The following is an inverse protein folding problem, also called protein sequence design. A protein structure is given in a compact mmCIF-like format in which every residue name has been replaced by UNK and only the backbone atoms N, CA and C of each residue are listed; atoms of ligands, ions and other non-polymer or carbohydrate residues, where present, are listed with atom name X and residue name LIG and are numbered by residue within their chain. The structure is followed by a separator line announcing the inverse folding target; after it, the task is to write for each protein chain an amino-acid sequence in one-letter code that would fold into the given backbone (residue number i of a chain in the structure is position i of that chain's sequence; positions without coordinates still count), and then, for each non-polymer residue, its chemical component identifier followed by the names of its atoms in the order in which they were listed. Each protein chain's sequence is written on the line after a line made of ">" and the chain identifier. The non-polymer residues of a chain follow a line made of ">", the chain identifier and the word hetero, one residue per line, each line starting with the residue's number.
data_IF_405886821878
#
_entry.id   IF_405886821878
#
_cell.length_a   1.000
_cell.length_b   1.000
_cell.length_c   1.000
_cell.angle_alpha   90.00
_cell.angle_beta   90.00
_cell.angle_gamma   90.00
#
_symmetry.space_group_name_H-M   'P 1'
#
loop_
_entity.id
_entity.type
_entity.pdbx_description
1 polymer ?
#
# COMPACT_ATOMS: atom_id res chain seq x y z
N UNK A 1 2.09 -14.25 -49.93
CA UNK A 1 2.09 -14.40 -48.60
C UNK A 1 2.88 -13.38 -48.51
N UNK A 2 2.02 -12.64 -47.38
CA UNK A 2 2.86 -11.30 -46.99
C UNK A 2 3.52 -11.42 -45.62
N UNK A 3 4.93 -11.68 -45.31
CA UNK A 3 5.67 -11.73 -44.72
C UNK A 3 5.44 -10.38 -43.38
N UNK A 4 5.25 -10.80 -42.19
CA UNK A 4 4.97 -10.01 -41.11
C UNK A 4 6.48 -9.66 -40.85
N UNK A 5 6.94 -8.48 -40.96
CA UNK A 5 8.30 -8.21 -40.17
C UNK A 5 8.50 -7.95 -39.01
N UNK A 6 9.10 -8.60 -37.97
CA UNK A 6 9.09 -8.09 -36.49
C UNK A 6 9.85 -7.84 -36.29
N UNK A 7 9.25 -6.15 -35.74
CA UNK A 7 9.84 -5.25 -35.44
C UNK A 7 10.98 -5.59 -34.11
N UNK A 8 12.30 -5.47 -34.90
CA UNK A 8 13.36 -5.28 -33.92
C UNK A 8 13.28 -4.56 -32.84
N UNK A 9 13.25 -4.67 -31.53
CA UNK A 9 13.28 -4.21 -29.99
C UNK A 9 14.74 -3.68 -29.85
N UNK A 10 15.31 -2.00 -30.30
CA UNK A 10 16.45 -2.25 -29.88
C UNK A 10 16.06 -1.83 -28.09
N UNK A 11 17.86 -1.32 -27.93
CA UNK A 11 18.14 -1.09 -26.69
C UNK A 11 17.52 0.36 -25.60
N UNK A 12 17.69 1.36 -26.85
CA UNK A 12 16.73 2.44 -26.81
C UNK A 12 15.80 2.52 -26.21
N UNK A 13 14.71 1.65 -27.64
CA UNK A 13 13.22 0.85 -27.20
C UNK A 13 12.82 0.76 -25.55
N UNK A 14 13.71 -0.15 -25.32
CA UNK A 14 13.64 -1.30 -24.19
C UNK A 14 13.71 0.40 -23.07
N UNK A 15 14.59 0.71 -23.05
CA UNK A 15 14.92 2.21 -22.15
C UNK A 15 13.91 3.28 -22.23
N UNK A 16 13.10 3.57 -23.18
CA UNK A 16 11.71 4.64 -23.26
C UNK A 16 10.78 4.27 -22.68
N UNK A 17 10.52 2.64 -22.74
CA UNK A 17 9.43 1.56 -22.60
C UNK A 17 9.64 1.87 -21.06
N UNK A 18 10.85 1.29 -20.49
CA UNK A 18 10.78 1.12 -19.00
C UNK A 18 10.15 2.94 -18.06
N UNK A 19 11.00 4.03 -18.96
CA UNK A 19 11.04 5.33 -18.24
C UNK A 19 9.65 5.92 -18.23
N UNK A 20 8.95 5.44 -19.40
CA UNK A 20 7.29 5.65 -19.31
C UNK A 20 6.46 5.19 -18.44
N UNK A 21 6.77 3.88 -18.73
CA UNK A 21 6.06 3.07 -17.34
C UNK A 21 6.29 3.56 -15.82
N UNK A 22 7.27 3.73 -15.56
CA UNK A 22 8.06 4.00 -14.84
C UNK A 22 7.38 5.92 -14.15
N UNK A 23 6.95 7.08 -15.41
CA UNK A 23 6.58 8.08 -15.42
C UNK A 23 4.84 7.98 -15.14
N UNK A 24 4.27 7.45 -15.55
CA UNK A 24 3.20 6.69 -15.24
C UNK A 24 2.74 6.17 -14.26
N UNK A 25 3.57 5.50 -13.60
CA UNK A 25 2.89 5.08 -12.06
C UNK A 25 3.11 6.12 -10.63
N UNK A 26 4.29 6.86 -11.48
CA UNK A 26 4.53 8.32 -10.61
C UNK A 26 3.12 9.07 -10.65
N UNK A 27 2.98 9.13 -11.86
CA UNK A 27 1.87 10.21 -12.20
C UNK A 27 0.24 9.92 -11.37
N UNK A 28 0.55 8.74 -11.44
CA UNK A 28 -1.14 7.74 -10.84
C UNK A 28 -0.81 7.82 -9.51
N UNK A 29 -0.08 8.67 -8.51
CA UNK A 29 -0.33 9.34 -7.49
C UNK A 29 -1.10 10.21 -6.73
N UNK A 30 -2.32 10.24 -7.49
CA UNK A 30 -3.37 11.17 -7.33
C UNK A 30 -3.94 10.70 -6.31
N UNK A 31 -4.21 12.04 -5.44
CA UNK A 31 -4.56 12.07 -3.76
C UNK A 31 -6.33 10.94 -3.92
N UNK A 32 -6.46 10.53 -2.99
CA UNK A 32 -7.53 9.77 -3.01
C UNK A 32 -9.09 10.39 -2.58
N UNK A 33 -9.86 10.75 -3.51
CA UNK A 33 -11.27 11.85 -2.78
C UNK A 33 -12.18 10.62 -2.58
N UNK A 34 -12.45 10.48 -1.60
CA UNK A 34 -12.99 9.34 -1.02
C UNK A 34 -13.85 9.63 0.23
N UNK A 35 -15.42 9.31 0.03
CA UNK A 35 -16.16 10.29 1.57
C UNK A 35 -15.54 9.91 2.84
N UNK A 36 -14.92 8.68 2.69
CA UNK A 36 -14.65 7.76 3.99
C UNK A 36 -12.59 8.22 4.26
N UNK A 37 -12.14 8.81 3.10
CA UNK A 37 -11.09 8.88 3.17
C UNK A 37 -11.02 10.38 3.80
N UNK A 38 -9.71 10.51 4.72
CA UNK A 38 -8.97 11.73 5.48
C UNK A 38 -7.80 11.80 5.38
N UNK A 39 -6.93 12.83 4.83
CA UNK A 39 -5.56 13.04 5.08
C UNK A 39 -4.97 14.08 6.32
N UNK A 40 -4.28 13.66 6.95
CA UNK A 40 -3.44 14.66 7.73
C UNK A 40 -2.37 15.42 7.58
N UNK A 41 -1.95 16.51 8.44
CA UNK A 41 -1.33 17.21 8.26
C UNK A 41 0.04 16.99 8.04
N UNK A 42 0.53 15.76 7.88
CA UNK A 42 1.19 15.29 7.64
C UNK A 42 0.97 14.44 6.16
N UNK A 43 0.10 14.48 5.56
CA UNK A 43 -0.27 13.96 4.25
C UNK A 43 -0.59 12.32 4.13
N UNK A 44 -0.65 11.92 5.58
CA UNK A 44 -1.30 10.23 5.49
C UNK A 44 -2.33 10.26 5.40
N UNK A 45 -2.79 9.13 4.58
CA UNK A 45 -4.26 8.61 4.39
C UNK A 45 -4.94 7.83 5.59
N UNK A 46 -5.76 8.38 6.20
CA UNK A 46 -6.65 7.70 7.43
C UNK A 46 -8.02 7.41 7.15
N UNK A 47 -8.79 6.39 7.09
CA UNK A 47 -9.93 6.03 6.93
C UNK A 47 -10.65 6.29 8.65
N UNK A 48 -11.95 7.19 8.34
CA UNK A 48 -12.72 7.53 8.92
C UNK A 48 -13.13 6.26 9.84
N UNK A 49 -13.80 5.82 9.53
CA UNK A 49 -14.25 4.94 10.39
C UNK A 49 -13.47 4.23 10.81
N UNK A 50 -12.31 3.68 10.60
CA UNK A 50 -11.20 2.82 11.18
C UNK A 50 -10.10 3.41 12.24
N UNK A 51 -10.68 4.39 11.86
CA UNK A 51 -9.60 5.77 12.73
C UNK A 51 -8.18 5.01 12.71
N UNK A 52 -7.50 4.60 11.49
CA UNK A 52 -5.96 4.08 11.33
C UNK A 52 -5.48 4.75 9.89
N UNK A 53 -4.47 4.65 9.58
CA UNK A 53 -3.31 5.21 8.90
C UNK A 53 -3.28 3.91 8.14
N UNK A 54 -2.85 4.57 6.78
CA UNK A 54 -3.14 3.79 5.56
C UNK A 54 -1.73 3.58 4.86
N UNK A 55 -0.49 3.23 5.02
CA UNK A 55 0.78 3.47 4.35
C UNK A 55 0.58 3.63 2.65
N UNK A 56 0.21 3.28 2.12
CA UNK A 56 -0.08 3.19 0.44
C UNK A 56 -1.30 3.63 -0.09
N UNK A 57 -1.41 4.89 -0.68
CA UNK A 57 -2.78 5.12 -1.33
C UNK A 57 -3.40 3.58 -2.04
N UNK A 58 -2.73 2.69 -2.71
CA UNK A 58 -3.44 1.56 -3.49
C UNK A 58 -3.41 0.86 -2.79
N UNK A 59 -3.50 0.67 -1.63
CA UNK A 59 -4.11 -0.35 -0.12
C UNK A 59 -5.72 0.08 0.14
N UNK A 60 -5.81 1.60 -0.78
CA UNK A 60 -7.39 1.84 0.26
C UNK A 60 -8.70 1.18 -0.51
N UNK A 61 -8.32 0.58 -1.75
CA UNK A 61 -9.08 0.21 -1.85
C UNK A 61 -9.31 -1.51 -1.48
N UNK A 62 -7.90 -1.85 -0.87
CA UNK A 62 -8.08 -3.28 -0.26
C UNK A 62 -8.33 -3.27 1.45
N UNK A 63 -8.23 -2.03 1.84
CA UNK A 63 -9.21 -1.44 3.06
C UNK A 63 -10.43 -1.13 3.10
N UNK A 64 -11.35 -0.74 2.32
CA UNK A 64 -12.31 -0.53 1.86
C UNK A 64 -12.68 -2.12 1.88
N UNK A 65 -12.54 -3.10 0.88
CA UNK A 65 -13.19 -4.27 1.09
C UNK A 65 -13.01 -5.12 1.64
N UNK A 66 -11.78 -4.77 2.82
CA UNK A 66 -11.05 -5.98 3.74
C UNK A 66 -12.34 -6.02 5.37
N UNK A 67 -12.32 -7.57 6.13
CA UNK A 67 -13.71 -7.68 6.82
C UNK A 67 -13.80 -7.01 8.01
N UNK A 68 -12.69 -6.13 8.56
CA UNK A 68 -12.56 -5.50 9.46
C UNK A 68 -13.33 -4.17 9.23
N UNK A 69 -12.86 -3.56 8.08
CA UNK A 69 -13.99 -2.56 7.79
C UNK A 69 -15.12 -2.42 7.37
N UNK A 70 -15.49 -3.74 6.81
CA UNK A 70 -16.96 -4.17 6.71
C UNK A 70 -18.19 -4.47 8.29
N UNK A 71 -16.99 -4.79 9.01
CA UNK A 71 -17.42 -4.86 10.37
C UNK A 71 -17.83 -4.08 11.24
N UNK A 72 -16.77 -2.78 11.17
CA UNK A 72 -16.65 -1.52 11.44
C UNK A 72 -17.98 -0.57 10.77
N UNK A 73 -17.90 -0.91 9.81
CA UNK A 73 -19.32 -0.05 9.28
C UNK A 73 -20.47 -0.54 9.53
N UNK A 74 -20.92 -1.91 9.71
CA UNK A 74 -21.97 -2.97 9.98
C UNK A 74 -22.43 -2.10 11.20
N UNK A 75 -21.61 -2.13 11.99
CA UNK A 75 -21.38 -2.18 13.64
C UNK A 75 -21.98 -0.36 14.31
N UNK A 76 -20.92 0.40 13.13
CA UNK A 76 -21.74 1.97 13.28
C UNK A 76 -23.59 1.97 12.66
N UNK A 77 -23.83 0.98 12.00
CA UNK A 77 -25.01 1.26 11.37
C UNK A 77 -26.21 0.81 12.39
N UNK A 78 -25.36 -0.28 12.83
CA UNK A 78 -26.46 -1.35 13.92
C UNK A 78 -26.61 -1.00 15.55
N UNK A 79 -25.50 -0.50 15.76
CA UNK A 79 -25.15 0.02 17.04
C UNK A 79 -24.84 1.12 16.66
N UNK A 80 -25.46 1.91 17.91
CA UNK A 80 -25.39 4.18 17.90
C UNK A 80 -23.89 3.94 18.25
N UNK A 81 -23.20 5.14 18.19
CA UNK A 81 -22.12 5.53 18.15
C UNK A 81 -21.15 5.03 20.12
N UNK A 82 -20.82 3.82 19.41
CA UNK A 82 -20.23 2.96 20.92
C UNK A 82 -18.56 3.43 20.40
N UNK A 83 -17.78 4.33 21.19
CA UNK A 83 -16.45 4.79 21.77
C UNK A 83 -15.73 3.41 21.38
N UNK A 84 -15.05 3.54 20.93
CA UNK A 84 -13.17 2.42 20.93
C UNK A 84 -13.09 2.99 22.35
N UNK A 85 -13.34 1.50 22.99
CA UNK A 85 -12.40 1.36 24.07
C UNK A 85 -10.81 0.87 23.98
N UNK A 86 -10.48 1.87 24.32
CA UNK A 86 -8.80 2.06 24.11
C UNK A 86 -8.49 1.87 25.75
N UNK A 87 -8.28 0.69 26.40
CA UNK A 87 -8.15 0.29 27.57
C UNK A 87 -7.54 -0.92 27.12
N UNK A 88 -6.68 -1.41 27.20
CA UNK A 88 -5.81 -2.73 27.47
C UNK A 88 -4.54 -2.71 28.03
N UNK A 89 -4.28 -1.57 29.28
CA UNK A 89 -2.88 -1.07 30.22
C UNK A 89 -3.32 -2.41 31.00
N UNK A 90 -1.91 -3.54 30.86
CA UNK A 90 -1.99 -4.43 31.73
C UNK A 90 -0.72 -5.30 31.82
N UNK A 91 -0.05 -5.43 32.53
CA UNK A 91 1.28 -5.46 32.92
C UNK A 91 1.57 -7.16 32.23
N UNK A 92 2.91 -7.35 31.92
CA UNK A 92 3.59 -8.41 31.83
C UNK A 92 3.38 -9.96 31.00
N UNK A 93 4.35 -10.19 30.36
CA UNK A 93 5.22 -11.11 30.09
C UNK A 93 6.24 -11.24 28.85
N UNK A 94 7.46 -11.76 28.47
CA UNK A 94 8.38 -11.95 27.47
C UNK A 94 8.07 -12.45 26.09
N UNK A 95 8.40 -11.64 25.02
CA UNK A 95 8.43 -12.98 23.65
C UNK A 95 8.59 -12.05 22.63
N UNK A 96 9.50 -12.30 22.09
CA UNK A 96 10.50 -11.80 20.52
C UNK A 96 9.43 -12.53 19.72
N UNK A 97 8.90 -11.66 18.83
CA UNK A 97 8.93 -11.78 17.39
C UNK A 97 8.21 -10.03 16.63
N UNK A 98 9.85 -9.99 16.24
CA UNK A 98 10.39 -9.01 15.30
C UNK A 98 9.99 -9.48 13.79
N UNK A 99 9.23 -10.06 13.23
CA UNK A 99 8.74 -10.08 11.86
C UNK A 99 8.19 -9.05 11.27
N UNK A 100 8.74 -7.93 10.31
CA UNK A 100 8.89 -7.51 8.70
C UNK A 100 9.78 -6.92 8.34
N UNK A 101 10.63 -7.34 7.82
CA UNK A 101 11.71 -7.05 6.95
C UNK A 101 11.78 -4.91 6.80
N UNK A 102 13.00 -5.27 6.86
CA UNK A 102 14.00 -3.92 6.39
C UNK A 102 15.01 -4.34 5.46
N UNK A 103 15.21 -3.93 4.05
CA UNK A 103 15.69 -4.14 2.91
C UNK A 103 17.01 -3.17 3.25
N UNK A 104 18.20 -4.10 3.03
CA UNK A 104 19.27 -3.34 3.07
C UNK A 104 20.26 -3.86 2.24
N UNK A 105 20.01 -3.07 1.21
CA UNK A 105 21.29 -3.27 -0.23
C UNK A 105 22.84 -3.77 0.42
N UNK A 106 23.15 -4.80 0.29
CA UNK A 106 24.63 -4.89 -0.39
C UNK A 106 25.22 -6.09 -1.51
N UNK A 107 25.41 -5.97 -2.19
CA UNK A 107 26.64 -6.17 -3.03
C UNK A 107 27.32 -7.72 -4.12
N UNK A 108 27.89 -7.60 -4.62
CA UNK A 108 28.69 -8.60 -5.49
C UNK A 108 29.38 -9.25 -4.97
N UNK A 109 29.70 -10.50 -5.36
CA UNK A 109 30.92 -11.05 -4.84
C UNK A 109 30.31 -12.49 -5.73
N UNK A 110 31.45 -12.86 -6.75
CA UNK A 110 32.05 -13.97 -7.53
C UNK A 110 32.64 -14.71 -6.68
N UNK A 111 32.71 -15.72 -6.84
CA UNK A 111 33.27 -17.68 -5.88
C UNK A 111 34.24 -17.77 -7.16
N UNK A 112 35.39 -18.25 -7.33
CA UNK A 112 36.39 -18.59 -7.91
C UNK A 112 37.00 -19.86 -7.12
N UNK A 113 37.13 -20.92 -7.43
CA UNK A 113 37.71 -22.08 -6.56
C UNK A 113 37.78 -22.97 -8.22
#
# INVERSE_FOLDING_TARGET
>A
MAAAKKKVVTKDDLRRFMKEKQSLSKATAKRIEHPLAKYNSLNQLICIVCSNVIKNDLLWIAHIQSKQHKERVIALKTQGPVKPDHLSASLKRKGDTDNSSTDTKKLKTGTNT
#
